data_IF_808525542689
#
_entry.id   IF_808525542689
#
_cell.length_a   1.000
_cell.length_b   1.000
_cell.length_c   1.000
_cell.angle_alpha   90.00
_cell.angle_beta   90.00
_cell.angle_gamma   90.00
#
_symmetry.space_group_name_H-M   'P 1'
#
loop_
_entity.id
_entity.type
_entity.pdbx_description
1 polymer ?
#
# COMPACT_ATOMS: atom_id res chain seq x y z
N UNK A 1 16.09 7.91 2.43
CA UNK A 1 14.75 7.35 3.01
C UNK A 1 14.20 7.62 1.57
N UNK A 2 13.63 6.57 1.42
CA UNK A 2 12.92 6.30 -0.21
C UNK A 2 11.69 7.21 0.02
N UNK A 3 10.73 7.49 -0.91
CA UNK A 3 9.63 8.04 -0.84
C UNK A 3 8.39 6.70 -0.76
N UNK A 4 7.46 6.39 0.05
CA UNK A 4 6.90 5.81 0.71
C UNK A 4 5.19 5.86 -0.44
N UNK A 5 4.73 5.81 -1.54
CA UNK A 5 3.74 5.38 -1.91
C UNK A 5 2.81 4.43 -1.64
N UNK A 6 2.01 4.43 -1.18
CA UNK A 6 0.90 3.84 -0.90
C UNK A 6 -0.71 3.68 -1.30
N UNK A 7 -1.09 2.62 -2.14
CA UNK A 7 -2.21 2.00 -2.55
C UNK A 7 -3.44 1.69 -1.85
N UNK A 8 -4.22 2.77 -1.01
CA UNK A 8 -5.15 2.43 -0.25
C UNK A 8 -6.53 2.60 -0.83
N UNK A 9 -7.16 1.82 0.08
CA UNK A 9 -9.10 1.86 0.05
C UNK A 9 -9.32 0.27 0.29
N UNK A 10 -10.42 0.26 1.23
CA UNK A 10 -11.06 -0.39 1.84
C UNK A 10 -12.35 -1.26 0.74
N UNK A 11 -12.25 -0.82 -0.33
CA UNK A 11 -13.08 -1.32 -1.09
C UNK A 11 -12.01 -2.36 -2.00
N UNK A 12 -13.00 -3.48 -2.45
CA UNK A 12 -12.42 -4.55 -3.48
C UNK A 12 -12.75 -3.76 -4.87
N UNK A 13 -11.49 -4.53 -5.64
CA UNK A 13 -12.53 -3.84 -6.91
C UNK A 13 -11.83 -2.38 -7.61
N UNK A 14 -11.94 -1.52 -6.75
CA UNK A 14 -11.66 -0.35 -6.71
C UNK A 14 -10.08 -0.08 -7.52
N UNK A 15 -9.29 -0.84 -7.96
CA UNK A 15 -8.30 -1.08 -8.89
C UNK A 15 -6.77 -0.89 -8.37
N UNK A 16 -6.87 -0.84 -7.02
CA UNK A 16 -5.48 -0.43 -6.28
C UNK A 16 -4.45 -1.10 -6.92
N UNK A 17 -4.12 -2.58 -6.91
CA UNK A 17 -3.24 -3.19 -7.31
C UNK A 17 -3.16 -2.77 -8.63
N UNK A 18 -4.19 -3.08 -9.82
CA UNK A 18 -3.75 -2.12 -10.76
C UNK A 18 -2.76 -0.62 -11.30
N UNK A 19 -3.40 0.35 -10.37
CA UNK A 19 -2.98 1.28 -10.47
C UNK A 19 -1.05 1.46 -9.65
N UNK A 20 -1.13 0.70 -8.77
CA UNK A 20 -0.07 0.85 -7.81
C UNK A 20 1.20 -0.35 -9.33
N UNK A 21 0.59 -1.53 -10.02
CA UNK A 21 1.26 -1.97 -11.13
C UNK A 21 2.31 -0.79 -11.94
N UNK A 22 1.08 -0.04 -12.53
CA UNK A 22 1.57 1.12 -13.84
C UNK A 22 2.23 2.02 -12.99
N UNK A 23 2.10 2.91 -11.62
CA UNK A 23 2.68 4.03 -10.88
C UNK A 23 4.28 2.80 -10.92
N UNK A 24 4.58 1.77 -10.53
CA UNK A 24 5.89 1.29 -9.68
C UNK A 24 6.16 0.97 -11.50
N UNK A 25 5.62 0.76 -12.73
CA UNK A 25 6.42 0.45 -13.78
C UNK A 25 6.67 2.14 -14.39
N UNK A 26 5.87 2.76 -14.76
CA UNK A 26 6.08 4.07 -14.92
C UNK A 26 7.61 5.08 -14.56
N UNK A 27 8.04 4.81 -12.90
CA UNK A 27 8.80 5.07 -12.13
C UNK A 27 9.94 4.11 -12.81
N UNK A 28 10.36 2.96 -12.56
CA UNK A 28 10.92 1.79 -13.50
C UNK A 28 11.49 2.10 -14.58
N UNK A 29 10.27 2.63 -15.44
CA UNK A 29 10.96 3.44 -16.91
C UNK A 29 11.36 4.76 -17.08
N UNK A 30 11.00 5.37 -15.82
CA UNK A 30 11.64 6.56 -15.71
C UNK A 30 12.96 6.53 -15.49
N UNK A 31 13.60 5.35 -14.95
CA UNK A 31 15.22 5.33 -14.29
C UNK A 31 15.05 5.16 -12.98
N UNK A 32 14.16 5.03 -12.25
CA UNK A 32 14.28 5.23 -10.63
C UNK A 32 14.51 3.48 -10.22
N UNK A 33 14.95 3.65 -9.10
CA UNK A 33 14.73 2.23 -8.38
C UNK A 33 13.77 2.29 -7.29
N UNK A 34 13.13 1.30 -7.04
CA UNK A 34 11.82 1.24 -6.87
C UNK A 34 11.74 0.01 -6.28
N UNK A 35 11.41 -0.05 -4.54
CA UNK A 35 11.02 -1.10 -4.05
C UNK A 35 9.34 -1.48 -4.09
N UNK A 36 8.92 -2.54 -3.81
CA UNK A 36 7.67 -2.93 -4.19
C UNK A 36 6.92 -4.02 -2.96
N UNK A 37 6.10 -3.78 -1.95
CA UNK A 37 5.44 -3.82 -0.79
C UNK A 37 4.24 -4.64 -1.33
N UNK A 38 3.74 -5.90 -0.95
CA UNK A 38 2.78 -6.43 -1.28
C UNK A 38 2.05 -6.53 0.14
N UNK A 39 1.22 -5.82 0.68
CA UNK A 39 0.39 -6.24 1.80
C UNK A 39 -0.92 -6.59 2.03
N UNK A 40 -1.51 -7.54 0.48
CA UNK A 40 -2.59 -8.03 0.42
C UNK A 40 -2.50 -9.43 0.48
N UNK A 41 -1.58 -9.69 2.46
CA UNK A 41 -1.22 -11.52 1.88
C UNK A 41 -2.07 -12.71 1.70
N UNK A 42 -3.32 -12.43 0.72
CA UNK A 42 -4.12 -13.58 0.65
C UNK A 42 -4.04 -13.29 -0.29
N UNK A 43 -4.28 -12.66 -1.39
CA UNK A 43 -4.24 -12.17 -3.09
C UNK A 43 -3.13 -11.85 -3.53
N UNK A 44 -2.21 -11.78 -3.52
CA UNK A 44 -0.57 -10.92 -3.56
C UNK A 44 -0.84 -10.82 -5.27
N UNK A 45 -1.45 -9.91 -5.63
CA UNK A 45 -1.56 -9.49 -6.70
C UNK A 45 -0.58 -8.73 -7.44
N UNK A 46 -0.21 -7.91 -6.33
CA UNK A 46 0.89 -7.46 -6.71
C UNK A 46 2.42 -8.25 -7.28
N UNK A 47 2.43 -9.07 -6.22
CA UNK A 47 3.14 -9.54 -6.34
C UNK A 47 3.69 -11.14 -7.13
N UNK A 48 1.78 -11.51 -7.70
CA UNK A 48 2.12 -11.92 -8.85
C UNK A 48 2.35 -11.40 -10.29
N UNK A 49 1.76 -10.28 -9.94
CA UNK A 49 2.55 -9.24 -11.25
C UNK A 49 3.86 -9.01 -11.59
N UNK A 50 4.73 -9.03 -10.35
CA UNK A 50 5.83 -8.73 -10.45
C UNK A 50 6.70 -10.56 -10.67
N UNK A 51 6.41 -11.48 -9.99
CA UNK A 51 6.78 -12.99 -10.38
C UNK A 51 6.87 -12.98 -12.29
N UNK A 52 5.19 -12.82 -12.76
CA UNK A 52 5.30 -12.92 -14.23
C UNK A 52 6.11 -12.12 -15.32
N UNK A 53 6.36 -10.89 -14.57
CA UNK A 53 6.86 -10.08 -15.30
C UNK A 53 8.51 -10.27 -15.14
N UNK A 54 8.91 -10.87 -14.38
CA UNK A 54 10.23 -11.63 -14.07
C UNK A 54 10.30 -13.33 -14.82
N UNK A 55 9.31 -13.61 -15.14
CA UNK A 55 9.55 -14.64 -15.92
C UNK A 55 9.53 -14.52 -17.64
N UNK A 56 8.35 -13.04 -17.68
CA UNK A 56 8.51 -12.89 -18.83
C UNK A 56 9.80 -12.50 -20.00
N UNK A 57 11.10 -11.71 -18.50
CA UNK A 57 11.78 -11.05 -18.79
C UNK A 57 13.29 -12.40 -19.10
N UNK A 58 12.88 -13.50 -18.34
CA UNK A 58 13.78 -15.21 -18.63
C UNK A 58 12.83 -15.73 -19.80
N UNK A 59 11.96 -15.67 -20.02
CA UNK A 59 11.49 -16.29 -21.24
C UNK A 59 12.06 -15.56 -22.96
N UNK A 60 12.10 -14.56 -22.47
CA UNK A 60 12.21 -13.86 -24.12
C UNK A 60 13.26 -12.99 -23.98
N UNK A 61 14.12 -13.37 -23.14
CA UNK A 61 15.28 -12.25 -23.58
C UNK A 61 15.38 -10.77 -23.08
N UNK A 62 14.50 -10.34 -23.29
CA UNK A 62 13.94 -8.72 -23.44
C UNK A 62 14.14 -8.16 -22.01
N UNK A 63 15.30 -7.43 -21.62
CA UNK A 63 15.65 -6.49 -20.86
C UNK A 63 14.35 -5.15 -20.20
N UNK A 64 13.74 -5.78 -19.25
CA UNK A 64 12.87 -4.84 -18.52
C UNK A 64 13.24 -4.83 -17.11
N UNK A 65 13.19 -3.27 -16.68
CA UNK A 65 13.80 -2.89 -15.40
C UNK A 65 12.44 -3.67 -14.25
N UNK A 66 12.82 -4.13 -13.18
CA UNK A 66 11.88 -4.64 -12.29
C UNK A 66 12.37 -4.36 -10.97
N UNK A 67 11.18 -4.03 -9.99
CA UNK A 67 11.55 -3.52 -8.49
C UNK A 67 12.24 -4.34 -7.65
N UNK A 68 13.17 -4.16 -6.48
CA UNK A 68 13.00 -4.89 -5.27
C UNK A 68 11.49 -5.32 -4.87
N UNK A 69 11.86 -6.68 -4.49
CA UNK A 69 10.47 -7.14 -3.59
C UNK A 69 10.88 -7.46 -1.98
N UNK A 70 10.12 -6.91 -1.15
CA UNK A 70 10.23 -7.57 0.04
C UNK A 70 8.92 -8.70 0.70
N UNK A 71 9.24 -9.86 1.30
CA UNK A 71 8.72 -10.47 1.81
C UNK A 71 8.26 -10.18 2.96
N UNK A 72 6.97 -9.80 3.75
CA UNK A 72 6.31 -9.65 4.95
C UNK A 72 7.15 -11.50 5.69
N UNK A 73 7.48 -11.37 6.88
CA UNK A 73 7.60 -12.38 7.74
C UNK A 73 6.89 -13.13 8.53
N UNK A 74 6.66 -14.23 8.46
CA UNK A 74 5.60 -14.96 9.18
C UNK A 74 6.07 -14.36 11.13
N UNK A 75 5.02 -14.48 12.08
CA UNK A 75 5.18 -14.41 12.69
C UNK A 75 6.07 -15.09 14.30
N UNK A 76 6.02 -16.81 13.15
CA UNK A 76 6.92 -17.49 13.88
C UNK A 76 8.74 -17.73 13.18
N UNK A 77 8.49 -16.83 11.71
CA UNK A 77 10.01 -16.50 11.08
C UNK A 77 10.60 -15.62 12.24
N UNK A 78 9.74 -14.66 12.81
CA UNK A 78 10.57 -13.29 13.89
C UNK A 78 10.45 -13.74 15.52
N UNK A 79 10.36 -15.53 15.44
CA UNK A 79 10.33 -15.80 16.97
C UNK A 79 9.53 -15.00 17.74
N UNK A 80 8.35 -14.58 17.13
CA UNK A 80 6.80 -13.63 18.19
C UNK A 80 5.78 -14.59 17.71
N UNK A 81 4.94 -14.70 18.89
CA UNK A 81 3.20 -14.86 18.94
C UNK A 81 2.32 -14.07 17.82
N UNK A 82 1.70 -15.03 17.35
CA UNK A 82 0.44 -14.15 16.12
C UNK A 82 0.48 -12.81 17.01
N UNK A 83 0.17 -11.41 15.98
CA UNK A 83 -0.69 -9.98 17.37
C UNK A 83 0.14 -8.94 16.70
N UNK A 84 -0.53 -7.59 16.77
CA UNK A 84 -0.12 -6.53 16.50
C UNK A 84 1.61 -6.41 16.17
N UNK A 85 2.45 -6.43 17.52
CA UNK A 85 3.70 -6.35 17.79
C UNK A 85 4.30 -6.99 16.51
N UNK A 86 3.60 -8.42 16.21
CA UNK A 86 4.84 -9.33 15.15
C UNK A 86 4.11 -8.67 13.82
N UNK A 87 3.05 -7.79 13.74
CA UNK A 87 2.83 -7.06 12.32
C UNK A 87 3.44 -5.82 12.20
N UNK A 88 3.71 -5.38 12.91
CA UNK A 88 4.50 -4.01 13.28
C UNK A 88 5.70 -4.70 12.97
N UNK A 89 6.44 -5.18 13.42
CA UNK A 89 7.79 -5.59 13.19
C UNK A 89 8.16 -5.97 12.19
N UNK A 90 6.99 -7.12 11.45
CA UNK A 90 7.52 -7.82 10.10
C UNK A 90 7.43 -6.65 9.07
N UNK A 91 6.26 -5.57 9.28
CA UNK A 91 6.24 -4.65 8.57
C UNK A 91 7.25 -3.53 8.32
N UNK A 92 7.95 -2.85 9.77
CA UNK A 92 8.94 -2.23 9.61
C UNK A 92 10.50 -2.88 9.10
N UNK A 93 10.35 -4.13 9.42
CA UNK A 93 11.64 -5.42 8.63
C UNK A 93 11.50 -4.93 7.37
N UNK A 94 10.14 -4.77 6.83
CA UNK A 94 10.31 -4.90 4.86
C UNK A 94 10.18 -3.29 4.41
N UNK A 95 10.10 -2.51 5.07
CA UNK A 95 10.40 -0.57 5.04
C UNK A 95 11.16 -0.75 4.59
N UNK A 96 12.49 -0.94 5.71
CA UNK A 96 13.83 -0.75 6.12
C UNK A 96 14.67 -1.60 4.84
N UNK A 97 14.34 -2.41 5.00
CA UNK A 97 14.71 -3.47 3.63
C UNK A 97 14.87 -2.83 2.40
N UNK A 98 13.68 -2.38 1.98
CA UNK A 98 13.66 -1.47 0.86
C UNK A 98 14.02 -0.26 0.55
N UNK A 99 14.08 0.61 2.10
CA UNK A 99 14.42 1.89 2.31
C UNK A 99 15.82 2.23 1.72
N UNK A 100 16.63 1.26 1.90
CA UNK A 100 18.36 1.48 1.31
C UNK A 100 18.75 1.52 0.56
N UNK A 101 17.66 0.58 -0.17
CA UNK A 101 18.22 0.72 -1.88
C UNK A 101 17.61 1.60 -3.11
N UNK A 102 16.08 1.59 -2.49
CA UNK A 102 15.50 2.66 -3.13
C UNK A 102 15.05 3.87 -3.11
N UNK A 103 14.61 4.85 -4.04
CA UNK A 103 14.20 6.08 -4.18
C UNK A 103 12.61 5.99 -3.93
N UNK A 104 11.66 5.07 -4.16
CA UNK A 104 10.72 4.88 -4.06
C UNK A 104 10.23 3.60 -3.46
N UNK A 105 9.44 3.89 -2.44
CA UNK A 105 8.61 2.08 -1.92
C UNK A 105 7.08 2.49 -2.64
N UNK A 106 6.65 1.30 -3.34
CA UNK A 106 5.64 0.98 -3.67
C UNK A 106 4.79 0.05 -2.70
N UNK A 107 3.42 -0.15 -2.18
CA UNK A 107 2.77 -0.40 -1.16
C UNK A 107 1.24 -0.49 -1.83
N UNK A 108 0.90 -1.67 -1.75
CA UNK A 108 -0.25 -2.25 -2.63
C UNK A 108 -1.35 -2.51 -1.44
N UNK A 109 -2.33 -1.81 -0.42
CA UNK A 109 -2.89 -2.54 0.76
C UNK A 109 -4.16 -3.43 -0.05
N UNK A 110 -4.41 -4.53 1.21
CA UNK A 110 -5.85 -5.36 0.67
C UNK A 110 -6.95 -4.14 0.55
N UNK A 111 -7.98 -4.91 -0.06
CA UNK A 111 -9.44 -4.15 -0.22
C UNK A 111 -10.06 -4.27 1.30
N UNK A 112 -9.72 -4.36 2.04
CA UNK A 112 -10.27 -4.35 3.53
C UNK A 112 -9.33 -3.47 4.63
N UNK A 113 -9.97 -3.08 5.85
CA UNK A 113 -8.87 -2.55 6.97
C UNK A 113 -8.59 -3.77 7.20
N UNK A 114 -7.13 -3.42 8.09
CA UNK A 114 -6.35 -4.48 7.87
C UNK A 114 -5.34 -3.62 8.97
N UNK A 115 -4.74 -3.99 9.91
CA UNK A 115 -3.51 -3.67 10.78
C UNK A 115 -2.34 -2.97 10.01
N UNK A 116 -2.08 -3.81 8.81
CA UNK A 116 -1.02 -3.65 7.55
C UNK A 116 -1.13 -2.24 7.24
N UNK A 117 -2.78 -1.95 6.45
CA UNK A 117 -3.01 -1.00 5.97
C UNK A 117 -3.08 0.35 6.38
N UNK A 118 -3.58 -0.15 8.11
CA UNK A 118 -3.00 1.56 8.98
C UNK A 118 -1.95 1.72 8.95
N UNK A 119 -0.95 0.81 9.64
CA UNK A 119 0.75 1.08 9.24
C UNK A 119 1.14 1.68 8.16
N UNK A 120 0.46 0.97 6.73
CA UNK A 120 1.07 1.59 5.59
C UNK A 120 0.35 3.00 5.52
N UNK A 121 -0.63 3.26 5.62
CA UNK A 121 -1.13 4.48 5.56
C UNK A 121 -0.79 5.78 6.43
N UNK A 122 -0.23 5.39 7.74
CA UNK A 122 0.18 5.99 8.85
C UNK A 122 1.74 6.57 8.48
N UNK A 123 2.21 5.27 7.22
CA UNK A 123 3.85 5.72 6.86
C UNK A 123 3.96 6.20 5.50
N UNK A 124 2.77 6.68 4.53
CA UNK A 124 2.67 7.13 3.71
C UNK A 124 3.24 8.48 3.57
N UNK A 125 4.25 8.87 2.37
CA UNK A 125 4.35 10.35 2.15
C UNK A 125 3.52 10.51 0.97
N UNK A 126 2.79 9.74 0.18
CA UNK A 126 1.67 9.91 -0.57
C UNK A 126 0.76 8.99 -0.93
N UNK A 127 -0.44 9.27 -0.27
CA UNK A 127 -1.43 7.92 -0.53
C UNK A 127 -2.60 8.30 -1.95
N UNK A 128 -2.36 7.25 -2.42
CA UNK A 128 -3.10 7.19 -3.39
C UNK A 128 -4.64 6.10 -3.40
N UNK A 129 -5.52 6.96 -3.27
CA UNK A 129 -7.10 6.16 -3.28
C UNK A 129 -8.36 5.84 -4.54
N UNK A 130 -7.04 4.74 -5.02
CA UNK A 130 -8.23 4.48 -6.90
C UNK A 130 -10.09 4.30 -6.36
N UNK A 131 -10.75 5.05 -7.42
CA UNK A 131 -11.92 5.08 -6.95
C UNK A 131 -12.77 5.07 -8.12
N UNK A 132 -13.80 4.25 -8.08
CA UNK A 132 -14.87 4.55 -9.72
C UNK A 132 -16.08 5.32 -9.45
N UNK A 133 -16.32 5.66 -10.40
CA UNK A 133 -17.81 6.93 -10.47
C UNK A 133 -19.08 6.64 -9.75
N UNK A 134 -18.97 5.60 -9.04
CA UNK A 134 -20.14 5.51 -8.35
C UNK A 134 -20.66 5.43 -7.04
N UNK A 135 -22.05 5.89 -6.55
CA UNK A 135 -22.36 6.42 -5.29
C UNK A 135 -21.62 5.16 -4.63
N UNK A 136 -21.38 4.22 -5.10
CA UNK A 136 -20.96 3.36 -3.62
C UNK A 136 -19.65 3.65 -3.17
N UNK A 137 -18.58 4.14 -4.34
CA UNK A 137 -17.83 4.22 -3.81
C UNK A 137 -17.37 5.47 -3.53
N UNK A 138 -18.49 6.54 -3.40
CA UNK A 138 -18.59 7.99 -2.43
C UNK A 138 -18.74 7.84 -1.12
N UNK A 139 -19.16 6.62 -0.52
CA UNK A 139 -19.46 6.37 0.48
C UNK A 139 -18.04 6.30 1.11
N UNK A 140 -16.97 5.83 0.84
CA UNK A 140 -15.75 6.06 1.21
C UNK A 140 -15.04 7.16 1.84
N UNK A 141 -15.41 8.18 0.81
CA UNK A 141 -15.17 9.37 1.47
C UNK A 141 -16.10 10.09 2.67
N UNK A 142 -17.19 9.77 2.27
CA UNK A 142 -18.09 10.32 2.92
C UNK A 142 -19.44 10.12 3.70
N UNK A 143 -20.13 10.06 4.66
CA UNK A 143 -21.00 9.65 5.00
C UNK A 143 -22.37 10.26 4.76
N UNK A 144 -23.08 9.96 3.67
CA UNK A 144 -24.65 10.96 3.31
C UNK A 144 -25.80 10.44 3.58
N UNK A 145 -26.39 11.59 3.96
CA UNK A 145 -27.69 11.11 4.40
C UNK A 145 -28.76 10.52 3.30
N UNK A 146 -29.11 9.68 3.45
CA UNK A 146 -29.90 8.71 2.30
C UNK A 146 -31.32 9.32 1.81
N UNK A 147 -32.02 10.09 2.80
CA UNK A 147 -32.87 11.26 2.55
C UNK A 147 -33.02 12.24 1.70
N UNK A 148 -32.01 13.26 2.11
CA UNK A 148 -31.46 14.48 1.69
C UNK A 148 -30.21 14.67 0.88
N UNK A 149 -29.86 13.40 0.68
CA UNK A 149 -28.40 13.61 -0.09
C UNK A 149 -26.99 14.58 0.43
N UNK A 150 -27.19 14.86 1.57
CA UNK A 150 -26.46 15.58 2.16
C UNK A 150 -25.52 15.13 3.14
N UNK A 151 -24.15 15.32 2.91
CA UNK A 151 -22.65 15.15 3.53
C UNK A 151 -23.41 15.02 5.18
N UNK A 152 -23.34 14.16 5.94
CA UNK A 152 -23.10 13.92 7.36
C UNK A 152 -22.12 14.13 7.99
N UNK A 153 -20.82 13.79 7.57
CA UNK A 153 -19.84 13.45 8.10
C UNK A 153 -18.44 12.86 7.26
N UNK A 154 -17.19 12.72 7.50
CA UNK A 154 -16.49 11.82 7.15
C UNK A 154 -16.69 10.29 7.26
N UNK A 155 -16.45 9.57 6.30
CA UNK A 155 -16.23 8.05 6.09
C UNK A 155 -15.39 7.51 7.18
N UNK A 156 -15.51 6.36 7.47
CA UNK A 156 -14.60 5.37 8.58
C UNK A 156 -13.44 5.31 7.58
N UNK A 157 -13.23 5.52 6.84
CA UNK A 157 -11.48 5.30 6.12
C UNK A 157 -11.49 6.78 5.97
N UNK A 158 -12.24 7.85 5.83
CA UNK A 158 -11.52 9.11 5.86
C UNK A 158 -11.16 9.41 7.25
N UNK A 159 -11.65 9.14 8.26
CA UNK A 159 -10.99 9.11 9.45
C UNK A 159 -9.96 8.68 10.10
N UNK A 160 -9.90 7.47 9.28
CA UNK A 160 -8.27 6.63 9.57
C UNK A 160 -7.93 7.30 9.25
N UNK A 161 -7.50 7.62 7.64
CA UNK A 161 -6.68 8.81 6.79
C UNK A 161 -5.91 9.65 7.51
N UNK A 162 -7.60 10.71 8.13
CA UNK A 162 -7.17 12.08 8.93
C UNK A 162 -6.28 11.74 9.98
N UNK A 163 -6.67 10.60 10.67
CA UNK A 163 -6.00 10.34 12.22
C UNK A 163 -4.07 9.87 12.06
N UNK A 164 -4.64 8.78 10.80
CA UNK A 164 -2.52 8.79 10.33
C UNK A 164 -2.02 9.65 10.24
N UNK A 165 -2.40 10.91 9.45
CA UNK A 165 -2.04 11.93 8.82
C UNK A 165 -1.98 13.25 10.09
N UNK A 166 -2.55 13.71 11.39
CA UNK A 166 -2.38 14.30 12.30
C UNK A 166 -1.14 13.81 12.95
N UNK A 167 -1.26 12.37 13.22
CA UNK A 167 -0.12 11.65 13.77
C UNK A 167 1.38 11.81 13.18
N UNK A 168 1.21 11.74 11.84
CA UNK A 168 2.69 12.12 11.24
C UNK A 168 3.13 13.21 11.54
N UNK A 169 1.97 14.45 11.44
CA UNK A 169 2.09 15.60 11.14
C UNK A 169 2.66 16.00 12.55
N UNK A 170 2.29 15.69 13.98
CA UNK A 170 2.30 15.95 15.45
C UNK A 170 3.82 15.24 15.71
N UNK A 171 4.71 14.00 15.40
CA UNK A 171 5.78 13.64 15.21
C UNK A 171 6.97 14.16 14.36
N UNK A 172 6.22 14.97 13.24
CA UNK A 172 6.89 15.35 12.37
C UNK A 172 8.35 14.33 11.44
N UNK A 173 8.33 13.43 11.99
CA UNK A 173 8.48 11.90 10.87
C UNK A 173 7.63 11.24 10.97
N UNK A 174 8.38 9.71 10.02
CA UNK A 174 7.02 8.75 10.04
C UNK A 174 7.24 7.86 11.61
N UNK A 175 6.20 7.75 11.65
CA UNK A 175 6.04 7.07 13.00
C UNK A 175 6.83 5.31 12.68
N UNK A 176 7.84 5.10 14.05
CA UNK A 176 8.36 3.93 14.12
C UNK A 176 7.91 3.09 14.93
#
# INVERSE_FOLDING_TARGET
MAHIIVFGNEKGGSGKSTTAMHVLTALLRSGKTVGALDLDLRQKTLTRYIQNRILYIERTGIRLPFPETAVLKKPSELGMEPGFQATLRAFQDGINQLDRTNEYIVADCPGNYTQLSELAHAMADTLVTPMNDSFVDFDLLARVDGETNKVIGPSIYSEMVWKARKARAETGSRPM
#
